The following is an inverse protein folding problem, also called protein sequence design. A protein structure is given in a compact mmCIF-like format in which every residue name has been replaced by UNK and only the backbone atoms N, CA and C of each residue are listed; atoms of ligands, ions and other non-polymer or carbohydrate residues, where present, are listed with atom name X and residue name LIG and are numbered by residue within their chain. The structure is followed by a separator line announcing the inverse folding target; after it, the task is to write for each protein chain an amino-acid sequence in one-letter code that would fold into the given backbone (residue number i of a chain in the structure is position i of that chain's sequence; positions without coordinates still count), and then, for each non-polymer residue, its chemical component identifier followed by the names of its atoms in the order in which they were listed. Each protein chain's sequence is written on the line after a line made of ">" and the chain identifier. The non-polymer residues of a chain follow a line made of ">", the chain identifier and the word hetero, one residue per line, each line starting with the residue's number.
data_IF_016566624275
#
_entry.id   IF_016566624275
#
_cell.length_a   1.000
_cell.length_b   1.000
_cell.length_c   1.000
_cell.angle_alpha   90.00
_cell.angle_beta   90.00
_cell.angle_gamma   90.00
#
_symmetry.space_group_name_H-M   'P 1'
#
loop_
_entity.id
_entity.type
_entity.pdbx_description
1 polymer ?
#
# COMPACT_ATOMS: atom_id res chain seq x y z
N UNK A 1 4.14 2.73 -7.14
CA UNK A 1 5.41 2.26 -6.78
C UNK A 1 7.14 1.89 -7.35
N UNK A 2 7.72 2.00 -6.22
CA UNK A 2 9.25 1.68 -6.93
C UNK A 2 9.75 0.81 -6.21
N UNK A 3 10.10 0.19 -6.96
CA UNK A 3 11.18 -1.44 -6.38
C UNK A 3 12.59 -0.64 -6.14
N UNK A 4 13.12 -0.46 -5.23
CA UNK A 4 14.49 -0.31 -4.50
C UNK A 4 15.28 -1.53 -4.79
N UNK A 5 14.96 -2.60 -4.50
CA UNK A 5 15.39 -4.14 -4.30
C UNK A 5 15.05 -5.17 -4.83
N UNK A 6 16.16 -6.34 -5.40
CA UNK A 6 15.56 -7.60 -5.64
C UNK A 6 14.47 -7.55 -4.75
N UNK A 7 13.00 -8.18 -4.81
CA UNK A 7 11.77 -8.79 -4.06
C UNK A 7 11.86 -10.65 -4.44
N UNK A 8 12.57 -11.21 -5.26
CA UNK A 8 12.08 -12.56 -5.83
C UNK A 8 11.76 -13.36 -4.88
N UNK A 9 12.14 -13.25 -3.48
CA UNK A 9 12.14 -14.05 -2.79
C UNK A 9 10.58 -14.61 -2.11
N UNK A 10 9.61 -13.34 -2.57
CA UNK A 10 8.26 -12.89 -2.39
C UNK A 10 7.82 -14.43 -2.89
N UNK A 11 8.03 -14.88 -4.26
CA UNK A 11 7.32 -15.86 -4.76
C UNK A 11 7.53 -17.56 -4.24
N UNK A 12 8.55 -17.62 -3.21
CA UNK A 12 8.41 -18.44 -2.76
C UNK A 12 7.71 -18.28 -1.08
N UNK A 13 7.16 -17.11 -1.22
CA UNK A 13 6.09 -17.38 0.47
C UNK A 13 4.00 -17.53 -0.10
N UNK A 14 4.22 -17.82 -1.27
CA UNK A 14 2.99 -17.99 -1.90
C UNK A 14 2.49 -19.54 -1.64
N UNK A 15 1.41 -20.41 -0.55
CA UNK A 15 1.34 -21.63 -0.86
C UNK A 15 0.66 -21.92 -2.55
N UNK A 16 0.77 -23.23 -2.66
CA UNK A 16 0.29 -23.97 -3.96
C UNK A 16 -1.20 -23.70 -4.35
N UNK A 17 -1.60 -23.08 -3.38
CA UNK A 17 -3.74 -23.99 -3.65
C UNK A 17 -3.74 -22.37 -4.30
N UNK A 18 -4.50 -22.53 -5.35
CA UNK A 18 -5.07 -21.64 -6.89
C UNK A 18 -5.72 -20.40 -6.38
N UNK A 19 -6.00 -20.46 -4.92
CA UNK A 19 -6.82 -19.06 -4.41
C UNK A 19 -5.84 -18.29 -3.41
N UNK A 20 -4.68 -18.86 -3.39
CA UNK A 20 -3.72 -18.23 -2.57
C UNK A 20 -3.19 -16.93 -3.01
N UNK A 21 -3.44 -16.17 -1.99
CA UNK A 21 -2.78 -14.68 -2.19
C UNK A 21 -1.71 -14.01 -0.59
N UNK A 22 -0.48 -13.73 -1.23
CA UNK A 22 0.49 -13.24 -0.09
C UNK A 22 0.12 -11.57 -0.18
N UNK A 23 -0.08 -10.64 0.74
CA UNK A 23 -0.14 -8.95 0.78
C UNK A 23 0.76 -8.63 1.94
N UNK A 24 0.75 -7.23 2.08
CA UNK A 24 1.47 -7.06 3.10
C UNK A 24 0.03 -6.04 3.89
N UNK A 25 0.41 -6.10 5.23
CA UNK A 25 -0.97 -5.83 6.54
C UNK A 25 -1.45 -4.29 6.09
N UNK A 26 -2.45 -3.81 6.35
CA UNK A 26 -2.71 -2.07 6.01
C UNK A 26 -2.19 -1.61 7.18
N UNK A 27 -1.90 -0.31 7.11
CA UNK A 27 -2.19 0.03 8.49
C UNK A 27 -3.52 1.10 8.09
N UNK A 28 -3.91 0.71 9.40
CA UNK A 28 -5.46 1.06 9.87
C UNK A 28 -5.92 2.31 10.83
N UNK A 29 -4.68 2.83 11.09
CA UNK A 29 -4.81 3.74 12.48
C UNK A 29 -5.32 4.61 12.08
N UNK A 30 -5.54 5.23 10.96
CA UNK A 30 -6.14 6.27 10.60
C UNK A 30 -6.14 7.38 11.09
N UNK A 31 -4.82 7.90 10.97
CA UNK A 31 -3.78 9.08 11.61
C UNK A 31 -4.07 10.23 11.73
N UNK A 32 -4.95 10.59 10.07
CA UNK A 32 -5.74 11.56 9.56
C UNK A 32 -6.91 12.27 10.06
N UNK A 33 -7.91 11.26 10.99
CA UNK A 33 -9.18 10.92 11.40
C UNK A 33 -10.04 11.35 10.26
N UNK A 34 -9.87 10.82 9.15
CA UNK A 34 -10.74 10.80 7.84
C UNK A 34 -11.53 10.29 8.21
N UNK A 35 -12.91 10.86 8.23
CA UNK A 35 -14.25 10.62 8.63
C UNK A 35 -14.93 9.83 7.72
N UNK A 36 -14.78 9.67 6.62
CA UNK A 36 -14.87 8.41 5.41
C UNK A 36 -14.42 6.92 5.64
N UNK A 37 -13.39 6.87 6.75
CA UNK A 37 -12.33 5.72 6.90
C UNK A 37 -13.87 4.58 7.82
N UNK A 38 -13.68 3.77 7.95
CA UNK A 38 -14.05 2.57 9.26
C UNK A 38 -13.26 3.14 10.22
N UNK A 39 -14.81 3.22 11.53
CA UNK A 39 -14.46 3.55 12.98
C UNK A 39 -13.59 2.64 13.40
N UNK A 40 -13.84 1.30 13.24
CA UNK A 40 -12.78 0.44 13.82
C UNK A 40 -11.05 0.96 13.58
N UNK A 41 -10.55 1.41 12.78
CA UNK A 41 -9.72 1.87 12.27
C UNK A 41 -8.71 2.92 13.33
N UNK A 42 -8.52 2.35 14.23
CA UNK A 42 -8.05 3.05 15.58
C UNK A 42 -6.60 2.15 15.60
N UNK A 43 -6.00 2.95 16.42
CA UNK A 43 -4.15 2.51 16.48
C UNK A 43 -4.37 1.16 16.95
N UNK A 44 -5.51 0.77 18.42
CA UNK A 44 -5.53 -0.38 19.40
C UNK A 44 -5.71 -1.69 18.14
N UNK A 45 -6.43 -1.80 16.76
CA UNK A 45 -6.97 -2.54 16.07
C UNK A 45 -5.64 -3.01 15.18
N UNK A 46 -4.28 -2.44 15.02
CA UNK A 46 -3.74 -1.76 13.63
C UNK A 46 -2.68 -3.19 14.41
N UNK A 47 -2.18 -3.58 13.50
CA UNK A 47 -0.91 -4.83 13.55
C UNK A 47 0.31 -3.90 13.65
N UNK A 48 0.42 -2.51 13.02
CA UNK A 48 1.95 -1.93 13.44
C UNK A 48 2.08 -1.55 14.40
N UNK A 49 1.08 -0.80 15.14
CA UNK A 49 0.91 -0.26 16.67
C UNK A 49 1.02 -1.22 17.69
N UNK A 50 0.31 -2.60 17.22
CA UNK A 50 0.15 -3.29 18.06
C UNK A 50 1.97 -4.11 18.13
N UNK A 51 2.46 -4.10 17.49
CA UNK A 51 3.93 -4.32 17.38
C UNK A 51 4.73 -3.12 17.98
N UNK A 52 4.73 -1.89 17.66
CA UNK A 52 5.58 -1.15 18.47
C UNK A 52 5.63 -1.07 19.90
N UNK A 53 3.99 -1.26 20.28
CA UNK A 53 3.47 -1.26 21.73
C UNK A 53 4.04 -2.06 22.42
N UNK A 54 4.44 -3.83 21.75
CA UNK A 54 4.53 -4.92 22.39
C UNK A 54 3.32 -6.03 22.72
N UNK A 55 2.26 -5.63 22.50
CA UNK A 55 0.87 -6.21 22.33
C UNK A 55 1.02 -7.40 21.56
N UNK A 56 0.64 -8.63 22.14
CA UNK A 56 0.55 -9.76 21.60
C UNK A 56 0.20 -9.43 19.92
N UNK A 57 0.63 -10.13 19.53
CA UNK A 57 -0.44 -10.61 17.86
C UNK A 57 -1.92 -11.05 18.35
N UNK A 58 -2.96 -10.50 17.96
CA UNK A 58 -4.24 -10.43 18.48
C UNK A 58 -4.00 -12.08 16.99
N UNK A 59 -4.32 -13.03 17.59
CA UNK A 59 -5.01 -13.90 16.64
C UNK A 59 -6.56 -14.00 16.26
N UNK A 60 -6.93 -13.47 16.83
CA UNK A 60 -8.00 -12.51 16.40
C UNK A 60 -8.75 -11.26 15.75
N UNK A 61 -7.71 -10.55 15.70
CA UNK A 61 -7.65 -9.63 15.28
C UNK A 61 -7.79 -9.46 13.43
N UNK A 62 -8.59 -8.64 13.09
CA UNK A 62 -9.16 -8.53 11.65
C UNK A 62 -7.77 -8.39 11.11
N UNK A 63 -7.11 -9.30 9.15
CA UNK A 63 -6.17 -9.44 8.87
C UNK A 63 -6.60 -8.63 7.83
N UNK A 64 -6.22 -7.22 7.76
CA UNK A 64 -6.50 -6.49 6.33
C UNK A 64 -5.31 -6.17 5.12
N UNK A 65 -5.16 -6.37 4.75
CA UNK A 65 -3.87 -6.34 3.62
C UNK A 65 -4.15 -5.16 2.68
N UNK A 66 -3.56 -4.57 2.36
CA UNK A 66 -3.10 -3.61 1.07
C UNK A 66 -3.08 -3.96 -0.31
N UNK A 67 -4.19 -3.30 -0.80
CA UNK A 67 -3.81 -4.27 -2.53
C UNK A 67 -2.86 -3.55 -2.96
N UNK A 68 -2.01 -2.72 -2.67
CA UNK A 68 -0.97 -2.09 -3.59
C UNK A 68 0.05 -3.32 -4.24
N UNK A 69 0.42 -4.41 -3.60
CA UNK A 69 1.30 -5.56 -3.75
C UNK A 69 0.49 -6.86 -2.84
N UNK A 70 0.75 -7.70 -3.91
CA UNK A 70 -0.11 -9.20 -4.19
C UNK A 70 0.59 -9.83 -4.80
N UNK A 71 1.13 -10.99 -4.23
CA UNK A 71 1.51 -12.27 -5.08
C UNK A 71 0.39 -13.56 -5.32
N UNK A 72 -0.33 -13.61 -6.02
CA UNK A 72 -1.32 -14.87 -6.81
C UNK A 72 -0.71 -15.74 -7.55
N UNK A 73 -1.62 -16.74 -8.12
CA UNK A 73 -1.54 -17.51 -9.06
C UNK A 73 -2.41 -16.97 -9.78
N UNK A 74 -2.34 -16.73 -11.32
CA UNK A 74 -3.29 -16.50 -12.55
C UNK A 74 -4.05 -17.70 -12.60
N UNK A 75 -5.35 -18.04 -12.05
CA UNK A 75 -6.19 -18.91 -12.19
C UNK A 75 -7.78 -18.64 -12.94
N UNK A 76 -7.96 -18.79 -13.76
CA UNK A 76 -9.41 -18.55 -14.57
C UNK A 76 -10.48 -19.07 -13.56
N UNK A 77 -10.59 -20.31 -12.95
CA UNK A 77 -11.57 -20.19 -11.73
C UNK A 77 -11.90 -19.41 -10.90
N UNK A 78 -10.50 -18.82 -10.11
CA UNK A 78 -10.84 -17.60 -9.08
C UNK A 78 -11.08 -16.22 -9.42
N UNK A 79 -10.74 -16.09 -11.19
CA UNK A 79 -11.31 -14.85 -11.69
C UNK A 79 -12.38 -15.41 -12.00
N UNK A 80 -13.27 -15.95 -12.21
CA UNK A 80 -14.22 -16.19 -12.81
C UNK A 80 -15.55 -16.56 -11.46
N UNK A 81 -14.72 -16.70 -10.01
CA UNK A 81 -15.89 -16.96 -9.05
C UNK A 81 -15.30 -15.17 -8.49
N UNK A 82 -14.65 -14.44 -8.35
CA UNK A 82 -14.05 -12.55 -7.94
C UNK A 82 -15.37 -12.26 -9.21
N UNK A 83 -15.21 -12.66 -10.11
CA UNK A 83 -16.50 -11.45 -11.32
C UNK A 83 -17.73 -12.42 -10.64
N UNK A 84 -17.86 -13.22 -10.29
CA UNK A 84 -19.30 -13.53 -10.26
C UNK A 84 -19.86 -13.06 -9.12
N UNK A 85 -18.52 -13.15 -7.59
CA UNK A 85 -19.14 -12.27 -6.79
C UNK A 85 -19.04 -10.70 -7.03
N UNK A 86 -18.47 -10.35 -7.65
CA UNK A 86 -18.71 -8.89 -8.05
C UNK A 86 -19.90 -8.44 -8.78
N UNK A 87 -20.49 -9.11 -9.65
CA UNK A 87 -21.49 -9.07 -10.53
C UNK A 87 -22.87 -9.05 -9.48
N UNK A 88 -23.18 -9.87 -8.31
CA UNK A 88 -23.95 -10.50 -7.03
C UNK A 88 -24.08 -9.34 -6.46
N UNK A 89 -22.64 -8.37 -6.32
CA UNK A 89 -23.31 -7.37 -5.33
C UNK A 89 -24.11 -5.98 -5.71
N UNK A 90 -25.05 -5.88 -4.77
CA UNK A 90 -26.24 -4.90 -5.28
C UNK A 90 -25.81 -3.50 -4.35
N UNK A 91 -25.01 -3.63 -3.65
CA UNK A 91 -23.75 -2.20 -3.02
C UNK A 91 -22.78 -1.57 -3.09
N UNK A 92 -22.18 -1.30 -4.29
CA UNK A 92 -21.19 -1.33 -4.50
C UNK A 92 -20.05 -0.01 -3.58
N UNK A 93 -21.14 0.48 -2.83
CA UNK A 93 -20.71 1.54 -2.33
C UNK A 93 -20.67 1.47 -0.77
N UNK A 94 -20.75 0.19 -0.34
CA UNK A 94 -19.91 -0.58 0.76
C UNK A 94 -18.37 -0.75 0.51
N UNK A 95 -17.52 -0.58 -0.13
CA UNK A 95 -16.37 -0.68 -0.96
C UNK A 95 -16.15 0.90 -0.40
N UNK A 96 -15.61 1.37 0.46
CA UNK A 96 -14.93 2.10 0.62
C UNK A 96 -13.46 2.45 -0.06
N UNK A 97 -12.96 1.05 -0.18
CA UNK A 97 -11.27 0.75 -0.62
C UNK A 97 -11.90 0.17 -1.42
N UNK A 98 -12.15 0.05 -2.73
CA UNK A 98 -12.71 -0.42 -3.92
C UNK A 98 -12.48 -2.07 -4.42
N UNK A 99 -11.08 -1.93 -4.45
CA UNK A 99 -10.11 -3.36 -4.81
C UNK A 99 -9.86 -3.58 -3.15
N UNK A 100 -9.20 -3.05 -2.13
CA UNK A 100 -8.46 -3.22 -1.37
C UNK A 100 -9.67 -4.31 -0.33
N UNK A 101 -11.15 -3.23 -0.33
CA UNK A 101 -12.45 -4.19 0.53
C UNK A 101 -12.74 -5.57 -0.25
N UNK A 102 -12.82 -5.39 -1.30
CA UNK A 102 -13.43 -6.62 -1.78
C UNK A 102 -12.17 -7.56 -1.91
N UNK A 103 -11.06 -7.24 -2.29
CA UNK A 103 -10.19 -8.70 -2.51
C UNK A 103 -9.62 -9.01 -0.99
N UNK A 104 -9.80 -8.33 0.10
CA UNK A 104 -9.84 -8.49 1.53
C UNK A 104 -11.21 -9.70 1.58
N UNK A 105 -12.45 -9.75 1.40
CA UNK A 105 -13.67 -10.41 1.85
C UNK A 105 -12.86 -11.56 0.74
N UNK A 106 -12.65 -11.70 -0.17
CA UNK A 106 -12.24 -12.39 -0.80
C UNK A 106 -11.20 -13.62 -0.49
N UNK A 107 -10.18 -12.92 -0.28
CA UNK A 107 -9.21 -13.64 0.53
C UNK A 107 -8.84 -13.75 1.57
N UNK A 108 -9.68 -14.09 2.77
CA UNK A 108 -9.56 -14.17 4.25
C UNK A 108 -8.83 -14.45 4.83
N UNK A 109 -7.95 -15.98 4.17
CA UNK A 109 -6.77 -16.65 4.64
C UNK A 109 -5.59 -16.55 4.07
N UNK A 110 -5.24 -14.84 3.42
CA UNK A 110 -4.09 -14.55 2.75
C UNK A 110 -2.48 -14.65 3.62
N UNK A 111 -1.41 -14.59 3.30
CA UNK A 111 -0.14 -14.98 3.77
C UNK A 111 0.69 -13.50 3.99
N UNK A 112 0.56 -13.40 5.15
CA UNK A 112 1.25 -12.13 5.48
C UNK A 112 2.96 -11.98 4.96
N UNK A 113 2.58 -10.98 4.24
CA UNK A 113 4.72 -10.69 3.57
C UNK A 113 4.79 -9.60 4.75
N UNK A 114 6.14 -9.10 4.57
CA UNK A 114 6.53 -7.77 5.71
C UNK A 114 6.38 -6.71 5.17
N UNK A 115 6.23 -5.58 5.63
CA UNK A 115 5.53 -4.71 4.96
C UNK A 115 7.08 -3.63 4.42
N UNK A 116 8.30 -4.41 3.90
CA UNK A 116 9.19 -3.96 3.15
C UNK A 116 8.73 -3.84 1.93
N UNK A 117 8.20 -5.22 1.55
CA UNK A 117 7.24 -5.57 0.14
C UNK A 117 6.13 -4.34 -0.41
N UNK A 118 5.69 -3.47 0.47
CA UNK A 118 4.93 -3.00 0.76
C UNK A 118 4.71 -1.35 1.40
N UNK A 119 6.09 -1.17 1.27
CA UNK A 119 5.99 0.20 2.22
C UNK A 119 5.26 1.15 1.51
N UNK A 120 4.03 1.04 1.74
CA UNK A 120 3.27 2.64 1.84
C UNK A 120 3.67 4.01 2.55
N UNK A 121 4.05 5.04 1.98
CA UNK A 121 5.02 6.24 2.42
C UNK A 121 4.30 6.31 4.03
N UNK A 122 2.97 6.50 4.11
CA UNK A 122 2.69 7.27 5.12
C UNK A 122 2.95 6.15 6.18
N UNK A 123 3.20 5.00 6.35
CA UNK A 123 4.05 4.18 7.66
C UNK A 123 5.03 5.12 8.11
N UNK A 124 6.11 5.31 7.42
CA UNK A 124 7.28 6.18 8.07
C UNK A 124 6.92 7.45 8.97
N UNK A 125 5.79 7.86 8.90
CA UNK A 125 5.11 8.76 9.81
C UNK A 125 4.29 8.07 10.96
N UNK A 126 3.61 7.28 10.41
CA UNK A 126 2.58 6.71 11.24
C UNK A 126 3.48 5.72 12.62
N UNK A 127 4.12 5.06 11.93
CA UNK A 127 4.79 3.68 12.51
C UNK A 127 6.34 4.01 12.56
N UNK A 128 7.03 5.18 12.78
CA UNK A 128 8.27 5.31 12.82
C UNK A 128 9.44 3.71 13.16
N UNK A 129 9.01 3.45 14.06
CA UNK A 129 9.37 2.52 15.21
C UNK A 129 9.39 1.12 14.49
N UNK A 130 8.51 1.21 13.22
CA UNK A 130 8.73 0.46 12.49
C UNK A 130 9.58 0.42 10.90
N UNK A 131 9.35 1.45 10.61
CA UNK A 131 10.24 2.16 9.31
C UNK A 131 11.91 2.11 9.28
N UNK A 132 12.15 1.44 8.42
CA UNK A 132 13.79 1.00 7.68
C UNK A 132 13.81 1.20 6.37
N UNK A 133 14.61 2.49 5.82
CA UNK A 133 14.49 2.70 4.46
C UNK A 133 15.25 1.60 4.04
N UNK A 134 16.48 1.09 4.82
CA UNK A 134 17.47 0.32 4.18
C UNK A 134 17.05 -1.32 4.03
N UNK A 135 15.98 -1.77 4.63
CA UNK A 135 14.98 -2.69 4.77
C UNK A 135 13.72 -2.59 3.77
N UNK A 136 13.92 -1.41 3.38
CA UNK A 136 12.31 -1.42 2.39
C UNK A 136 12.82 -1.73 0.62
N UNK A 137 11.97 -2.69 0.23
CA UNK A 137 12.50 -3.58 -0.96
C UNK A 137 11.11 -2.32 -2.37
N UNK A 138 9.90 -2.24 -1.99
CA UNK A 138 9.04 -1.22 -2.77
C UNK A 138 8.65 -0.35 -1.93
N UNK A 139 8.45 1.03 -2.61
CA UNK A 139 7.86 1.77 -2.11
C UNK A 139 6.25 2.41 -2.46
N UNK A 140 5.37 2.16 -1.87
CA UNK A 140 3.94 2.68 -2.58
C UNK A 140 3.99 3.78 -1.83
N UNK A 141 3.72 4.96 -2.72
CA UNK A 141 3.17 6.08 -3.06
C UNK A 141 1.31 6.31 -2.84
N UNK A 142 1.05 6.25 -1.93
CA UNK A 142 -0.62 6.62 -2.03
C UNK A 142 -0.43 8.26 -1.78
N UNK A 143 -2.22 9.32 -2.01
CA UNK A 143 -2.20 10.37 -1.77
C UNK A 143 -1.34 10.92 -2.91
N UNK A 144 -0.98 12.10 -2.02
CA UNK A 144 0.19 12.94 -2.98
C UNK A 144 0.67 11.79 -3.96
N UNK A 145 1.03 11.81 -5.53
CA UNK A 145 1.80 11.01 -5.98
C UNK A 145 3.17 11.97 -6.59
N UNK A 146 4.20 11.20 -6.72
CA UNK A 146 5.52 11.69 -6.99
C UNK A 146 5.98 12.62 -8.18
N UNK A 147 5.23 11.97 -9.42
CA UNK A 147 4.26 12.80 -9.63
C UNK A 147 3.59 14.08 -9.63
N UNK A 148 3.02 14.95 -8.63
CA UNK A 148 2.30 15.66 -8.81
C UNK A 148 3.40 16.93 -7.38
N UNK A 149 4.22 16.53 -7.21
CA UNK A 149 5.43 17.47 -6.53
C UNK A 149 6.53 18.13 -7.66
N UNK A 150 7.03 19.08 -7.46
CA UNK A 150 7.91 19.61 -8.32
C UNK A 150 9.31 18.83 -7.78
N UNK A 151 10.07 18.65 -8.53
CA UNK A 151 11.67 17.64 -8.08
C UNK A 151 11.90 18.84 -7.74
N UNK A 152 12.12 20.20 -8.06
CA UNK A 152 13.07 20.93 -7.51
C UNK A 152 12.19 22.52 -7.44
N UNK A 153 11.92 22.56 -6.00
CA UNK A 153 10.75 23.80 -6.04
C UNK A 153 11.39 25.02 -5.98
N UNK A 154 13.27 25.09 -6.09
CA UNK A 154 13.40 26.25 -6.48
C UNK A 154 13.54 26.78 -7.90
N UNK A 155 13.29 25.91 -9.28
CA UNK A 155 13.21 25.51 -10.61
C UNK A 155 11.88 26.64 -10.47
N UNK A 156 11.87 27.79 -11.37
CA UNK A 156 10.47 28.00 -12.03
C UNK A 156 10.01 27.35 -13.21
N UNK A 157 10.49 26.95 -14.06
CA UNK A 157 10.62 26.06 -15.11
C UNK A 157 9.68 25.06 -15.05
N UNK A 158 9.08 24.59 -14.05
CA UNK A 158 8.46 22.91 -14.29
C UNK A 158 6.73 23.12 -14.34
N UNK A 159 6.51 23.65 -15.52
CA UNK A 159 5.53 23.55 -15.83
C UNK A 159 4.87 22.37 -16.75
N UNK A 160 4.22 21.40 -16.45
CA UNK A 160 3.50 20.43 -16.82
C UNK A 160 3.06 21.28 -17.99
N UNK A 161 2.94 19.58 -19.29
CA UNK A 161 2.43 20.09 -20.20
C UNK A 161 1.01 19.79 -20.84
N UNK A 162 0.31 19.47 -18.95
CA UNK A 162 -1.19 19.80 -18.84
C UNK A 162 -1.18 20.93 -18.24
N UNK A 163 -0.90 22.04 -18.70
CA UNK A 163 -1.22 23.15 -17.43
C UNK A 163 -1.31 23.29 -16.21
N UNK A 164 -0.98 22.60 -15.59
CA UNK A 164 -1.28 21.99 -13.86
C UNK A 164 0.24 22.04 -13.31
N UNK A 165 0.80 23.56 -12.32
CA UNK A 165 1.71 23.51 -11.83
C UNK A 165 1.80 22.95 -10.74
N UNK A 166 3.03 22.07 -10.59
CA UNK A 166 3.24 20.62 -9.46
C UNK A 166 3.09 21.45 -8.08
N UNK A 167 2.52 21.20 -7.15
CA UNK A 167 2.11 22.08 -6.14
C UNK A 167 3.62 21.84 -4.86
N UNK A 168 4.10 23.02 -4.56
CA UNK A 168 5.15 22.96 -3.65
C UNK A 168 4.81 22.29 -2.37
N UNK A 169 3.71 21.11 -2.31
CA UNK A 169 3.38 20.70 -0.92
C UNK A 169 4.58 20.05 -0.73
N UNK A 170 4.59 20.30 0.53
CA UNK A 170 5.82 19.53 1.78
C UNK A 170 4.90 19.26 2.68
N UNK A 171 4.42 17.63 2.14
CA UNK A 171 4.23 16.62 2.72
C UNK A 171 5.14 15.99 3.61
N UNK A 172 6.19 16.58 4.14
CA UNK A 172 7.32 15.73 4.88
C UNK A 172 7.86 13.97 4.33
N UNK A 173 7.01 14.05 3.07
CA UNK A 173 7.68 12.77 2.08
C UNK A 173 8.98 13.18 0.90
N UNK A 174 9.33 14.59 0.34
CA UNK A 174 10.02 14.81 -0.41
C UNK A 174 10.99 14.15 -1.00
N UNK A 175 11.77 13.69 0.32
CA UNK A 175 13.02 12.48 0.04
C UNK A 175 13.06 11.71 -0.18
N UNK A 176 11.96 10.75 -0.06
CA UNK A 176 10.87 9.48 -1.54
C UNK A 176 10.45 9.68 -2.55
N UNK A 177 9.66 11.26 -2.72
CA UNK A 177 9.82 11.64 -4.21
C UNK A 177 10.99 11.78 -4.96
N UNK A 178 12.21 12.14 -4.00
CA UNK A 178 13.35 12.00 -4.96
C UNK A 178 14.03 11.15 -5.53
N UNK A 179 13.88 10.22 -4.70
CA UNK A 179 14.32 9.05 -4.91
C UNK A 179 13.69 8.04 -6.06
N UNK A 180 11.97 8.98 -6.46
CA UNK A 180 11.21 8.20 -6.99
C UNK A 180 11.84 8.71 -8.88
N UNK A 181 12.03 10.04 -8.65
CA UNK A 181 12.44 11.00 -9.94
C UNK A 181 13.92 10.30 -10.40
N UNK A 182 14.52 10.42 -9.43
CA UNK A 182 16.15 9.67 -9.90
C UNK A 182 16.04 8.73 -10.64
N UNK A 183 15.43 7.55 -10.27
CA UNK A 183 15.02 6.38 -10.50
C UNK A 183 14.88 6.59 -12.39
N UNK A 184 13.65 7.43 -12.69
CA UNK A 184 13.02 8.01 -13.42
C UNK A 184 14.00 8.63 -14.48
N UNK A 185 14.96 9.54 -14.07
CA UNK A 185 15.74 9.66 -15.08
C UNK A 185 17.02 8.82 -15.18
N UNK A 186 17.46 7.73 -14.76
CA UNK A 186 18.55 6.51 -14.83
C UNK A 186 17.64 5.20 -16.02
N UNK A 187 16.70 5.88 -15.99
CA UNK A 187 16.06 4.73 -16.90
C UNK A 187 15.19 4.99 -18.39
N UNK A 188 15.77 6.35 -18.56
CA UNK A 188 15.22 7.03 -19.65
C UNK A 188 16.39 7.35 -20.14
N UNK A 189 17.83 6.94 -20.34
CA UNK A 189 18.90 6.73 -20.92
C UNK A 189 19.15 5.35 -21.50
#
# INVERSE_FOLDING_TARGET
>A
MLCTQRMDELFGLIDPAPDSLVASLACICNPMKLAHYPKSWVPSNCPYWQHEHGMPKSEDGPKYFNSGMMVLHPNTATFNRLVKHFQAESDLSRYPFPDQDFLNEMFPNFKVASYKYNAVKTLRRAHPGVWNMEEVKNVHYILTKPWDVVEHPDDEDDIRDDGIRPTSHDDGFHDLYRMWWRQRDTAVL
#
